data_IF_517072558277
#
_entry.id   IF_517072558277
#
_cell.length_a   1.000
_cell.length_b   1.000
_cell.length_c   1.000
_cell.angle_alpha   90.00
_cell.angle_beta   90.00
_cell.angle_gamma   90.00
#
_symmetry.space_group_name_H-M   'P 1'
#
loop_
_entity.id
_entity.type
_entity.pdbx_description
1 polymer ?
#
# COMPACT_ATOMS: atom_id res chain seq x y z
N UNK A 1 7.49 -6.95 -26.20
CA UNK A 1 6.97 -5.29 -25.40
C UNK A 1 7.43 -4.56 -24.41
N UNK A 2 9.05 -3.64 -24.83
CA UNK A 2 9.37 -3.25 -22.93
C UNK A 2 8.72 -2.35 -23.12
N UNK A 3 7.85 -2.38 -21.59
CA UNK A 3 6.92 -1.74 -20.61
C UNK A 3 8.15 -0.26 -20.97
N UNK A 4 7.34 0.85 -21.09
CA UNK A 4 7.76 2.35 -20.99
C UNK A 4 8.73 2.48 -19.60
N UNK A 5 9.83 3.12 -19.36
CA UNK A 5 10.18 3.44 -18.21
C UNK A 5 9.13 4.43 -16.91
N UNK A 6 9.18 3.31 -16.17
CA UNK A 6 7.98 4.40 -15.15
C UNK A 6 9.12 5.51 -14.62
N UNK A 7 8.33 6.70 -14.20
CA UNK A 7 9.01 7.79 -13.94
C UNK A 7 9.55 7.77 -12.48
N UNK A 8 8.68 6.89 -11.37
CA UNK A 8 8.96 6.93 -10.05
C UNK A 8 8.86 5.06 -9.78
N UNK A 9 9.71 4.78 -9.10
CA UNK A 9 9.55 3.14 -8.65
C UNK A 9 8.39 3.41 -7.67
N UNK A 10 8.07 4.02 -6.30
CA UNK A 10 6.98 4.00 -5.40
C UNK A 10 6.48 5.21 -5.58
N UNK A 11 5.16 5.64 -5.86
CA UNK A 11 4.17 6.83 -5.01
C UNK A 11 3.69 6.09 -3.90
N UNK A 12 3.79 7.23 -2.79
CA UNK A 12 3.66 7.09 -1.37
C UNK A 12 1.95 8.08 -1.89
N UNK A 13 0.56 7.23 -1.84
CA UNK A 13 -0.52 8.00 -2.13
C UNK A 13 -1.42 7.90 -0.20
N UNK A 14 -1.86 8.97 0.13
CA UNK A 14 -1.82 9.61 1.71
C UNK A 14 -0.70 10.15 2.71
N UNK A 15 0.20 10.17 1.84
CA UNK A 15 1.64 10.63 2.73
C UNK A 15 0.96 11.83 3.81
N UNK A 16 0.04 12.42 4.01
CA UNK A 16 -0.26 13.18 4.93
C UNK A 16 -1.05 12.82 6.40
N UNK A 17 -1.43 11.24 5.97
CA UNK A 17 -2.11 10.67 7.10
C UNK A 17 -1.05 10.20 8.13
N UNK A 18 -1.68 9.22 9.28
CA UNK A 18 -0.46 9.33 10.37
C UNK A 18 0.13 8.14 9.94
N UNK A 19 -0.48 7.19 9.01
CA UNK A 19 0.50 5.50 8.80
C UNK A 19 1.07 6.06 7.05
N UNK A 20 0.75 6.89 7.00
CA UNK A 20 1.15 7.35 5.71
C UNK A 20 2.70 8.38 5.89
N UNK A 21 2.85 9.19 7.28
CA UNK A 21 4.15 9.99 7.58
C UNK A 21 4.67 8.69 7.97
N UNK A 22 4.47 7.64 8.82
CA UNK A 22 5.40 6.50 9.23
C UNK A 22 5.98 6.05 8.04
N UNK A 23 5.37 5.68 7.46
CA UNK A 23 5.71 5.38 5.85
C UNK A 23 6.73 6.03 5.17
N UNK A 24 6.52 7.28 4.83
CA UNK A 24 7.01 8.20 4.46
C UNK A 24 8.58 8.54 5.13
N UNK A 25 8.58 8.14 6.37
CA UNK A 25 10.06 8.33 7.41
C UNK A 25 10.83 6.98 7.28
N UNK A 26 9.86 6.18 6.94
CA UNK A 26 10.30 4.82 6.76
C UNK A 26 10.93 4.55 5.32
N UNK A 27 10.53 5.10 4.73
CA UNK A 27 11.20 4.98 2.92
C UNK A 27 12.14 5.96 3.09
N UNK A 28 12.17 7.35 3.95
CA UNK A 28 13.12 8.17 3.60
C UNK A 28 15.09 7.87 4.21
N UNK A 29 14.54 6.63 5.03
CA UNK A 29 15.61 5.96 5.67
C UNK A 29 15.97 4.64 4.91
N UNK A 30 15.26 3.68 4.23
CA UNK A 30 15.64 2.39 3.66
C UNK A 30 15.06 2.59 2.37
N UNK A 31 14.73 3.18 1.41
CA UNK A 31 14.03 3.21 0.44
C UNK A 31 15.31 3.33 -0.80
N UNK A 32 16.60 3.92 -0.59
CA UNK A 32 17.88 3.49 -1.41
C UNK A 32 17.95 4.60 -2.34
N UNK A 33 18.50 4.05 -3.56
CA UNK A 33 18.15 4.89 -4.94
C UNK A 33 16.48 4.53 -5.31
N UNK A 34 15.69 4.39 -5.06
CA UNK A 34 14.19 4.26 -5.41
C UNK A 34 13.95 5.52 -6.09
N UNK A 35 13.16 5.96 -6.78
CA UNK A 35 12.80 7.19 -7.25
C UNK A 35 11.59 6.78 -6.23
N UNK A 36 11.25 8.05 -5.28
CA UNK A 36 10.19 8.43 -4.31
C UNK A 36 9.53 9.32 -5.00
N UNK A 37 8.21 9.39 -5.14
CA UNK A 37 7.02 10.26 -4.98
C UNK A 37 6.00 10.61 -3.97
N UNK A 38 5.83 11.55 -3.37
CA UNK A 38 4.61 11.55 -2.51
C UNK A 38 2.80 12.00 -3.10
N UNK A 39 2.33 11.87 -2.35
CA UNK A 39 1.30 11.98 -3.59
C UNK A 39 0.07 12.71 -2.26
N UNK A 40 -1.35 13.28 -2.36
CA UNK A 40 -2.10 13.84 -1.96
C UNK A 40 -2.92 14.84 -2.35
N UNK A 41 -3.99 14.98 -1.62
CA UNK A 41 -4.90 15.92 -2.19
C UNK A 41 -4.94 17.50 -1.69
N UNK A 42 -3.87 17.38 -0.98
CA UNK A 42 -3.15 19.05 -0.97
C UNK A 42 -1.84 19.02 -0.63
N UNK A 43 -1.44 20.02 -1.73
CA UNK A 43 0.22 19.76 -2.63
C UNK A 43 0.59 20.32 -1.14
N UNK A 44 0.28 21.40 -0.04
CA UNK A 44 0.91 22.38 0.76
C UNK A 44 1.19 21.46 1.56
N UNK A 45 0.02 20.36 1.87
CA UNK A 45 0.18 19.53 3.25
C UNK A 45 1.29 18.10 2.65
N UNK A 46 1.26 17.85 1.46
CA UNK A 46 2.08 16.98 1.42
C UNK A 46 3.75 17.65 1.49
N UNK A 47 3.76 18.68 0.88
CA UNK A 47 5.11 19.63 0.95
C UNK A 47 5.41 19.86 2.44
N UNK A 48 4.56 20.07 3.44
CA UNK A 48 5.08 19.91 4.96
C UNK A 48 5.38 18.68 5.32
N UNK A 49 4.97 17.51 5.07
CA UNK A 49 5.71 16.26 5.51
C UNK A 49 7.04 16.00 4.43
N UNK A 50 7.12 16.40 3.24
CA UNK A 50 8.45 16.16 2.37
C UNK A 50 9.22 17.04 3.67
N UNK A 51 9.07 18.29 3.64
CA UNK A 51 10.47 18.93 4.45
C UNK A 51 10.78 18.41 5.76
N UNK A 52 9.58 17.89 6.63
CA UNK A 52 9.74 17.25 7.81
C UNK A 52 10.83 16.16 7.72
N UNK A 53 10.81 15.66 6.67
CA UNK A 53 11.57 14.12 6.61
C UNK A 53 12.60 14.90 6.63
N UNK A 54 12.95 15.58 6.17
CA UNK A 54 14.65 16.46 5.93
C UNK A 54 15.59 15.97 4.75
N UNK A 55 16.68 16.05 4.18
CA UNK A 55 17.87 16.03 3.00
C UNK A 55 17.54 14.58 2.27
N UNK A 56 17.18 13.66 3.44
CA UNK A 56 16.13 12.15 2.32
C UNK A 56 15.64 12.54 1.26
N UNK A 57 14.46 13.27 1.48
CA UNK A 57 13.21 13.52 0.68
C UNK A 57 13.33 15.21 -0.43
N UNK A 58 14.32 15.63 0.29
CA UNK A 58 14.45 16.67 -0.88
C UNK A 58 13.90 17.31 -2.04
N UNK A 59 14.29 15.77 -2.78
CA UNK A 59 13.95 15.63 -4.45
C UNK A 59 13.02 15.60 -4.71
N UNK A 60 12.00 14.78 -3.61
CA UNK A 60 10.90 13.80 -3.70
C UNK A 60 10.04 14.75 -4.56
N UNK A 61 9.17 14.55 -5.55
CA UNK A 61 8.29 14.86 -6.19
C UNK A 61 7.28 14.72 -5.34
N UNK A 62 6.18 15.85 -5.31
CA UNK A 62 4.68 16.03 -5.07
C UNK A 62 3.41 16.12 -6.06
N UNK A 63 2.90 14.63 -6.10
CA UNK A 63 1.91 14.67 -7.09
C UNK A 63 0.54 14.52 -6.37
N UNK A 64 -0.44 15.64 -7.17
CA UNK A 64 -2.04 15.87 -6.47
C UNK A 64 -2.78 14.62 -6.95
N UNK A 65 -3.02 14.14 -6.24
CA UNK A 65 -4.08 13.37 -6.32
C UNK A 65 -5.41 13.30 -5.67
N UNK A 66 -6.75 13.04 -5.94
CA UNK A 66 -8.14 12.77 -5.30
C UNK A 66 -8.58 11.60 -5.28
N UNK A 67 -9.14 10.85 -4.32
CA UNK A 67 -10.18 9.50 -4.56
C UNK A 67 -11.25 9.98 -5.53
N UNK A 68 -11.50 11.56 -5.14
CA UNK A 68 -12.80 11.52 -5.83
C UNK A 68 -12.71 12.25 -7.55
N UNK A 69 -11.40 12.30 -8.01
CA UNK A 69 -11.48 12.99 -8.87
C UNK A 69 -10.38 12.01 -10.18
N UNK A 70 -10.84 10.81 -10.67
CA UNK A 70 -10.44 9.49 -11.08
C UNK A 70 -9.19 9.65 -12.02
N UNK A 71 -9.52 10.61 -12.72
CA UNK A 71 -8.30 11.31 -13.75
C UNK A 71 -7.21 11.04 -12.66
N UNK A 72 -7.08 12.25 -11.57
CA UNK A 72 -6.16 12.45 -11.40
C UNK A 72 -5.13 11.26 -10.68
N UNK A 73 -6.00 9.94 -10.11
CA UNK A 73 -5.69 8.61 -10.14
C UNK A 73 -5.07 8.13 -11.00
N UNK A 74 -5.51 7.89 -12.21
CA UNK A 74 -5.44 7.88 -13.25
C UNK A 74 -3.71 8.18 -13.86
N UNK A 75 -3.27 9.51 -13.62
CA UNK A 75 -2.16 10.37 -13.99
C UNK A 75 -1.31 9.99 -13.47
N UNK A 76 -1.61 9.73 -11.77
CA UNK A 76 -0.62 9.03 -10.45
C UNK A 76 0.07 7.99 -10.89
N UNK A 77 -1.22 6.97 -11.35
CA UNK A 77 -0.80 5.44 -11.62
C UNK A 77 0.18 5.11 -13.21
N UNK A 78 -0.48 5.87 -14.15
CA UNK A 78 0.53 5.60 -15.28
C UNK A 78 2.11 6.40 -14.97
N UNK A 79 2.18 6.70 -13.96
CA UNK A 79 3.60 7.78 -13.50
C UNK A 79 4.70 6.26 -12.80
N UNK A 80 3.86 5.40 -12.18
CA UNK A 80 4.24 4.51 -11.29
C UNK A 80 4.69 3.03 -11.53
N UNK A 81 5.79 2.52 -11.06
CA UNK A 81 5.71 1.29 -11.13
C UNK A 81 5.03 0.76 -10.38
N UNK A 82 4.72 1.38 -8.49
CA UNK A 82 4.16 0.80 -7.47
C UNK A 82 3.49 1.65 -6.67
N UNK A 83 1.97 1.99 -6.41
CA UNK A 83 1.25 3.12 -5.85
C UNK A 83 1.11 1.82 -4.17
N UNK A 84 1.43 2.59 -3.19
CA UNK A 84 1.37 2.17 -1.98
C UNK A 84 0.21 3.15 -1.15
N UNK A 85 -0.54 2.55 -0.52
CA UNK A 85 -2.04 3.66 -0.36
C UNK A 85 -2.31 3.25 1.23
N UNK A 86 -1.93 4.77 1.90
CA UNK A 86 -2.84 4.77 3.57
C UNK A 86 -4.01 5.68 3.09
N UNK A 87 -4.41 5.58 1.70
CA UNK A 87 -5.95 6.35 2.29
C UNK A 87 -6.97 5.65 2.38
N UNK A 88 -7.67 5.17 3.58
CA UNK A 88 -9.25 4.75 4.04
C UNK A 88 -10.16 5.73 4.27
N UNK A 89 -11.24 5.25 4.79
CA UNK A 89 -11.75 3.88 4.53
C UNK A 89 -11.93 3.25 2.86
N UNK A 90 -11.22 2.24 3.02
CA UNK A 90 -11.01 1.45 1.84
C UNK A 90 -12.27 1.59 0.71
N UNK A 91 -13.46 0.81 1.91
CA UNK A 91 -14.79 0.61 1.34
C UNK A 91 -15.20 1.67 0.38
N UNK A 92 -14.86 3.05 0.79
CA UNK A 92 -15.09 4.70 0.18
C UNK A 92 -14.11 4.89 -1.20
N UNK A 93 -13.19 4.67 -0.30
CA UNK A 93 -11.96 5.45 -1.75
C UNK A 93 -11.33 4.52 -2.40
N UNK A 94 -11.26 3.10 -1.85
CA UNK A 94 -10.23 2.30 -2.50
C UNK A 94 -10.44 2.19 -4.49
N UNK A 95 -11.45 1.41 -4.27
CA UNK A 95 -11.96 1.05 -5.65
C UNK A 95 -11.38 1.84 -7.04
N UNK A 96 -11.57 3.35 -6.63
CA UNK A 96 -10.80 4.28 -8.16
C UNK A 96 -9.86 4.33 -8.06
N UNK A 97 -8.54 3.55 -7.12
CA UNK A 97 -7.32 4.09 -6.88
C UNK A 97 -7.26 2.58 -7.49
N UNK A 98 -7.71 1.49 -7.36
CA UNK A 98 -7.37 0.03 -7.92
C UNK A 98 -7.43 0.06 -9.52
N UNK A 99 -8.92 0.54 -9.83
CA UNK A 99 -9.34 0.43 -11.40
C UNK A 99 -7.82 1.26 -12.06
N UNK A 100 -7.65 2.37 -11.23
CA UNK A 100 -6.35 3.43 -12.24
C UNK A 100 -4.89 2.47 -12.31
N UNK A 101 -5.20 1.52 -11.32
CA UNK A 101 -3.62 0.99 -11.16
C UNK A 101 -3.64 -0.01 -12.17
N UNK A 102 -5.20 -0.97 -11.98
CA UNK A 102 -5.14 -2.44 -12.73
C UNK A 102 -5.68 -1.94 -14.51
N UNK A 103 -6.00 -0.51 -14.73
CA UNK A 103 -5.36 -0.18 -15.83
C UNK A 103 -4.14 0.18 -16.58
N UNK A 104 -3.68 0.77 -15.82
CA UNK A 104 -2.26 1.42 -15.74
C UNK A 104 -1.27 0.07 -15.85
N UNK A 105 -1.53 -1.22 -15.98
CA UNK A 105 -0.68 -1.84 -15.51
C UNK A 105 0.66 -1.86 -14.07
N UNK A 106 0.19 -0.77 -13.56
CA UNK A 106 0.73 -0.58 -12.16
C UNK A 106 0.35 -1.36 -10.96
N UNK A 107 1.52 -1.78 -10.09
CA UNK A 107 1.23 -2.53 -8.60
C UNK A 107 0.53 -1.38 -8.19
N UNK A 108 0.31 -2.47 -7.33
CA UNK A 108 -1.08 -1.48 -5.47
C UNK A 108 -0.72 -2.82 -4.71
N UNK A 109 -0.10 -1.68 -3.56
CA UNK A 109 -0.49 -2.24 -2.17
C UNK A 109 -1.62 -1.20 -0.96
N UNK A 110 -1.97 -2.20 -0.30
CA UNK A 110 -2.58 -1.25 0.81
C UNK A 110 -2.45 -2.03 2.13
N UNK A 111 -3.22 -1.18 3.26
CA UNK A 111 -3.28 -2.16 3.95
C UNK A 111 -4.62 -2.11 5.10
N UNK A 112 -5.24 -2.54 4.19
CA UNK A 112 -6.84 -2.41 4.58
C UNK A 112 -7.04 -3.59 4.91
N UNK A 113 -8.12 -3.63 6.32
CA UNK A 113 -8.67 -4.78 6.79
C UNK A 113 -9.91 -4.71 6.59
N UNK A 114 -10.51 -4.19 5.40
CA UNK A 114 -11.92 -4.47 4.75
C UNK A 114 -12.43 -5.43 4.17
N UNK A 115 -12.40 -6.62 4.25
CA UNK A 115 -13.04 -7.98 3.74
C UNK A 115 -13.93 -7.63 2.21
N UNK A 116 -14.93 -6.78 2.22
CA UNK A 116 -15.67 -6.73 1.46
C UNK A 116 -15.41 -5.73 0.33
N UNK A 117 -14.61 -4.70 0.62
CA UNK A 117 -13.52 -4.26 -0.28
C UNK A 117 -12.47 -4.86 -1.28
N UNK A 118 -11.80 -5.79 -0.70
CA UNK A 118 -10.98 -6.93 -1.07
C UNK A 118 -11.81 -7.39 -2.24
N UNK A 119 -12.63 -8.03 -1.39
CA UNK A 119 -13.71 -9.31 -2.27
C UNK A 119 -14.14 -7.98 -3.68
N UNK A 120 -14.78 -7.09 -3.59
CA UNK A 120 -14.97 -6.41 -4.71
C UNK A 120 -14.02 -5.48 -5.96
N UNK A 121 -12.92 -5.64 -4.90
CA UNK A 121 -11.64 -5.87 -5.84
C UNK A 121 -11.38 -6.52 -6.60
N UNK A 122 -11.17 -7.39 -6.64
CA UNK A 122 -11.12 -8.78 -6.85
C UNK A 122 -11.95 -9.36 -8.23
N UNK A 123 -13.17 -9.10 -8.06
CA UNK A 123 -14.50 -9.36 -8.74
C UNK A 123 -14.55 -8.49 -10.00
N UNK A 124 -14.30 -6.91 -9.65
CA UNK A 124 -14.42 -6.10 -10.69
C UNK A 124 -13.42 -5.88 -11.41
N UNK A 125 -11.79 -6.11 -10.93
CA UNK A 125 -10.77 -5.92 -11.26
C UNK A 125 -9.71 -6.86 -11.72
N UNK A 126 -9.78 -8.26 -11.21
CA UNK A 126 -8.49 -9.02 -11.27
C UNK A 126 -8.32 -9.61 -12.77
N UNK A 127 -9.47 -9.17 -13.45
CA UNK A 127 -9.42 -9.35 -14.79
C UNK A 127 -8.25 -8.67 -15.35
N UNK A 128 -9.04 -7.42 -15.56
CA UNK A 128 -7.69 -6.40 -16.12
C UNK A 128 -6.52 -6.45 -15.60
N UNK A 129 -6.56 -6.33 -13.87
CA UNK A 129 -4.82 -6.52 -13.90
C UNK A 129 -4.01 -7.40 -14.30
N UNK A 130 -4.74 -8.70 -14.61
CA UNK A 130 -3.99 -9.65 -14.73
C UNK A 130 -3.70 -9.79 -16.59
N UNK A 131 -4.55 -8.89 -17.07
CA UNK A 131 -4.05 -8.61 -18.83
C UNK A 131 -3.40 -7.60 -18.95
N UNK A 132 -3.35 -6.44 -17.84
CA UNK A 132 -2.14 -5.60 -17.82
C UNK A 132 -0.80 -6.10 -17.06
N UNK A 133 -0.80 -6.68 -16.33
CA UNK A 133 0.31 -7.22 -15.59
C UNK A 133 0.40 -6.57 -13.93
N UNK A 134 -0.68 -5.75 -13.86
CA UNK A 134 -0.59 -5.64 -12.69
C UNK A 134 -0.95 -6.60 -11.70
N UNK A 135 0.30 -6.01 -10.13
CA UNK A 135 -0.24 -6.71 -9.29
C UNK A 135 -0.68 -6.23 -7.86
N UNK A 136 -1.66 -6.91 -7.58
CA UNK A 136 -3.16 -5.85 -6.47
C UNK A 136 -3.03 -6.85 -5.45
N UNK A 137 -2.46 -6.37 -4.43
CA UNK A 137 -1.85 -6.85 -2.93
C UNK A 137 -2.60 -5.95 -2.01
N UNK A 138 -3.49 -6.28 -1.31
CA UNK A 138 -3.95 -6.04 0.01
C UNK A 138 -3.49 -6.74 1.11
N UNK A 139 -4.14 -6.01 2.35
CA UNK A 139 -3.66 -6.09 3.70
C UNK A 139 -1.76 -6.20 3.70
N UNK A 140 -1.37 -5.73 3.71
CA UNK A 140 -0.25 -5.00 3.00
C UNK A 140 0.25 -4.31 5.17
N UNK A 141 -0.53 -4.21 6.03
CA UNK A 141 -0.37 -3.91 6.93
C UNK A 141 0.23 -4.70 8.79
N UNK A 142 0.71 -4.01 9.25
CA UNK A 142 1.07 -4.79 10.75
C UNK A 142 -0.10 -5.40 11.39
N UNK A 143 -1.30 -5.58 10.52
CA UNK A 143 -2.63 -6.59 11.53
C UNK A 143 -2.58 -7.65 10.65
N UNK A 144 -1.82 -7.79 9.59
CA UNK A 144 -1.68 -9.06 8.59
C UNK A 144 -0.50 -9.54 8.33
N UNK A 145 0.59 -8.86 8.16
CA UNK A 145 1.72 -9.30 7.64
C UNK A 145 2.42 -10.15 8.26
N UNK A 146 2.05 -9.78 9.46
CA UNK A 146 3.30 -10.40 10.78
C UNK A 146 2.45 -11.75 10.92
N UNK A 147 0.87 -12.20 11.05
CA UNK A 147 -0.08 -13.24 11.00
C UNK A 147 0.61 -14.19 9.94
N UNK A 148 0.27 -13.44 8.88
CA UNK A 148 0.95 -14.57 7.60
C UNK A 148 2.05 -15.16 7.19
N UNK A 149 3.10 -14.10 7.67
CA UNK A 149 4.58 -14.70 7.61
C UNK A 149 4.95 -15.26 9.33
N UNK A 150 4.22 -15.14 9.80
CA UNK A 150 4.45 -16.39 11.19
C UNK A 150 4.10 -17.50 10.41
N UNK A 151 2.75 -17.84 10.02
CA UNK A 151 2.31 -19.00 9.26
C UNK A 151 3.29 -19.89 8.25
N UNK A 152 3.44 -19.06 7.42
CA UNK A 152 4.36 -19.51 7.01
C UNK A 152 6.06 -19.79 7.28
N UNK A 153 6.76 -19.26 7.93
CA UNK A 153 7.81 -19.47 8.94
C UNK A 153 7.53 -20.82 9.62
N UNK A 154 6.40 -20.93 10.38
CA UNK A 154 5.98 -22.32 11.51
C UNK A 154 5.76 -23.58 10.29
N UNK A 155 5.51 -23.26 9.14
CA UNK A 155 5.35 -23.84 8.09
C UNK A 155 6.47 -24.72 7.65
N UNK A 156 7.42 -24.03 7.71
CA UNK A 156 8.89 -24.10 7.09
C UNK A 156 8.98 -24.76 7.90
N UNK A 157 9.31 -24.29 8.88
CA UNK A 157 10.15 -25.32 10.36
C UNK A 157 9.53 -26.57 10.75
N UNK A 158 8.22 -26.69 10.34
CA UNK A 158 7.97 -27.94 10.86
C UNK A 158 7.93 -28.88 9.51
N UNK A 159 8.42 -28.75 8.29
CA UNK A 159 8.65 -29.49 7.66
C UNK A 159 10.56 -29.99 7.84
N UNK A 160 11.29 -29.04 7.99
CA UNK A 160 12.49 -29.14 8.40
C UNK A 160 12.86 -29.95 9.55
N UNK A 161 12.11 -30.03 10.32
CA UNK A 161 12.01 -30.91 11.38
C UNK A 161 11.10 -31.82 11.56
N UNK A 162 10.96 -32.36 10.09
CA UNK A 162 9.93 -33.64 9.58
C UNK A 162 8.95 -33.74 10.50
N UNK A 163 8.25 -32.66 11.29
CA UNK A 163 7.15 -33.25 12.05
C UNK A 163 5.41 -33.02 11.24
N UNK A 164 5.59 -32.84 10.08
CA UNK A 164 4.99 -33.52 9.22
C UNK A 164 4.04 -31.78 8.61
N UNK A 165 2.83 -31.95 8.14
CA UNK A 165 1.48 -30.56 7.88
C UNK A 165 1.35 -30.02 8.94
N UNK A 166 1.11 -28.88 8.86
CA UNK A 166 0.62 -27.92 10.04
C UNK A 166 -1.04 -28.27 9.25
N UNK A 167 -1.90 -28.24 10.79
CA UNK A 167 -3.31 -29.14 11.19
C UNK A 167 -4.02 -27.60 11.32
N UNK A 168 -3.82 -27.36 12.38
CA UNK A 168 -4.09 -26.12 13.12
C UNK A 168 -3.24 -25.19 13.77
N UNK A 169 -3.86 -23.95 13.49
CA UNK A 169 -2.48 -22.58 13.73
C UNK A 169 -2.99 -21.66 14.82
N UNK A 170 -2.87 -21.35 15.90
CA UNK A 170 -2.99 -19.99 16.76
C UNK A 170 -2.10 -18.99 16.89
N UNK A 171 -2.08 -18.48 16.24
CA UNK A 171 -1.50 -16.69 16.58
C UNK A 171 -2.19 -15.80 17.81
N UNK A 172 -1.38 -15.79 19.19
CA UNK A 172 -1.60 -14.96 20.42
C UNK A 172 -0.55 -14.12 20.53
N UNK A 173 -1.78 -12.76 20.33
CA UNK A 173 -0.60 -11.51 20.81
C UNK A 173 -0.12 -11.53 22.26
N UNK A 174 0.04 -11.37 22.88
CA UNK A 174 0.82 -11.49 24.01
C UNK A 174 0.82 -10.17 25.01
N UNK A 175 1.08 -9.25 24.31
CA UNK A 175 1.84 -8.00 24.75
C UNK A 175 0.98 -6.63 23.57
N UNK A 176 0.03 -5.94 23.92
CA UNK A 176 -0.26 -4.74 22.64
C UNK A 176 0.57 -3.43 23.73
N UNK A 177 0.94 -2.43 22.39
CA UNK A 177 0.97 -0.88 23.45
C UNK A 177 0.91 -0.19 22.42
N UNK A 178 -0.18 0.69 22.40
CA UNK A 178 -0.47 1.52 21.32
C UNK A 178 -2.03 1.93 21.55
N UNK A 179 -2.04 2.86 20.18
CA UNK A 179 -4.15 2.92 20.49
C UNK A 179 -4.51 2.65 18.56
N UNK A 180 -5.95 3.28 18.24
CA UNK A 180 -6.38 2.86 17.08
C UNK A 180 -5.83 4.29 16.50
N UNK A 181 -5.92 4.10 15.24
CA UNK A 181 -5.48 5.58 14.23
C UNK A 181 -7.06 5.70 13.81
N UNK A 182 -7.36 7.15 13.34
CA UNK A 182 -8.41 7.65 13.16
C UNK A 182 -9.08 6.80 11.80
N UNK A 183 -8.26 6.55 10.85
CA UNK A 183 -7.97 5.25 9.30
C UNK A 183 -8.88 4.28 10.14
N UNK A 184 -8.33 3.67 11.38
CA UNK A 184 -8.72 2.35 11.96
C UNK A 184 -10.30 2.39 12.57
N UNK A 185 -10.76 3.20 13.39
CA UNK A 185 -11.83 3.72 14.01
C UNK A 185 -13.19 4.00 12.61
N UNK A 186 -12.60 4.77 12.03
CA UNK A 186 -13.55 4.79 10.66
C UNK A 186 -13.59 3.70 9.68
N UNK A 187 -12.99 2.59 9.58
CA UNK A 187 -12.97 1.55 9.23
C UNK A 187 -13.83 0.60 9.68
N UNK A 188 -14.12 0.39 10.93
CA UNK A 188 -14.91 -0.04 11.83
C UNK A 188 -16.43 0.19 11.83
#
# INVERSE_FOLDING_TARGET
>A
MTATPREFDIVLYGATGFVGKLTAEYLARAGGDARIALAGRSTQRVLAVREALGESAQTWPILTADASLPSTLQAMAARAQVVVTTVGPYTRYGLPLVAACAAAGTDYADLTGEPMFMRNSIDLYHKQAADTGARIVHACGFDSVPSDLSVYALYHAAREDGAGELTDTNCVVRSFKGGFSGGTIASM
#
